data_IF_923812132495
#
_entry.id   IF_923812132495
#
_cell.length_a   1.000
_cell.length_b   1.000
_cell.length_c   1.000
_cell.angle_alpha   90.00
_cell.angle_beta   90.00
_cell.angle_gamma   90.00
#
_symmetry.space_group_name_H-M   'P 1'
#
loop_
_entity.id
_entity.type
_entity.pdbx_description
1 polymer ?
#
# COMPACT_ATOMS: atom_id res chain seq x y z
N UNK A 1 -45.36 -3.78 15.15
CA UNK A 1 -43.85 -4.07 15.39
C UNK A 1 -43.64 -4.34 13.80
N UNK A 2 -42.84 -3.54 13.36
CA UNK A 2 -42.65 -3.35 11.94
C UNK A 2 -41.48 -4.91 11.65
N UNK A 3 -41.57 -5.30 10.98
CA UNK A 3 -41.43 -6.64 9.97
C UNK A 3 -40.01 -6.19 9.51
N UNK A 4 -38.98 -6.64 9.99
CA UNK A 4 -37.59 -6.85 9.13
C UNK A 4 -37.40 -7.38 8.42
N UNK A 5 -38.19 -7.87 7.60
CA UNK A 5 -38.11 -8.87 6.29
C UNK A 5 -38.05 -8.11 5.18
N UNK A 6 -38.11 -6.96 5.09
CA UNK A 6 -38.22 -6.14 4.38
C UNK A 6 -37.05 -4.99 4.69
N UNK A 7 -36.35 -5.05 5.13
CA UNK A 7 -35.51 -4.15 5.59
C UNK A 7 -34.55 -3.95 4.69
N UNK A 8 -34.23 -3.14 3.90
CA UNK A 8 -32.87 -3.13 2.95
C UNK A 8 -31.78 -2.74 3.55
N UNK A 9 -30.63 -3.56 3.55
CA UNK A 9 -29.44 -3.28 3.80
C UNK A 9 -28.67 -1.82 3.42
N UNK A 10 -28.85 -0.95 3.96
CA UNK A 10 -28.01 0.47 3.70
C UNK A 10 -26.33 0.42 3.67
N UNK A 11 -25.79 0.50 3.05
CA UNK A 11 -24.26 0.99 2.42
C UNK A 11 -24.04 1.32 1.59
N UNK A 12 -22.98 1.83 1.32
CA UNK A 12 -22.13 2.02 0.30
C UNK A 12 -21.19 1.20 -0.01
N UNK A 13 -21.44 1.25 -1.58
CA UNK A 13 -20.65 -0.56 -2.76
C UNK A 13 -19.09 0.19 -2.58
N UNK A 14 -17.73 -0.38 -2.45
CA UNK A 14 -16.69 0.23 -1.91
C UNK A 14 -16.10 -0.01 -3.85
N UNK A 15 -15.61 0.96 -4.08
CA UNK A 15 -14.84 1.10 -5.53
C UNK A 15 -13.53 0.16 -5.47
N UNK A 16 -13.09 -0.44 -4.59
CA UNK A 16 -12.09 -1.40 -4.51
C UNK A 16 -12.69 -3.18 -4.56
N UNK A 17 -13.32 -3.38 -3.39
CA UNK A 17 -13.82 -4.74 -3.25
C UNK A 17 -15.18 -5.14 -3.93
N UNK A 18 -15.61 -4.19 -4.23
CA UNK A 18 -17.20 -4.23 -4.95
C UNK A 18 -18.26 -4.73 -3.58
N UNK A 19 -18.29 -4.92 -2.35
CA UNK A 19 -18.91 -5.10 -1.62
C UNK A 19 -19.58 -3.88 -0.86
N UNK A 20 -20.93 -3.96 -0.31
CA UNK A 20 -21.66 -3.02 0.72
C UNK A 20 -20.95 -2.89 1.90
N UNK A 21 -20.73 -1.66 2.31
CA UNK A 21 -19.94 -1.33 3.60
C UNK A 21 -20.94 -0.22 4.18
N UNK A 22 -20.84 -0.95 5.52
CA UNK A 22 -21.53 0.55 6.34
C UNK A 22 -21.06 1.28 7.15
N UNK A 23 -19.51 1.75 6.60
CA UNK A 23 -18.16 2.02 6.86
C UNK A 23 -17.63 2.85 5.31
N UNK A 24 -17.88 4.08 5.46
CA UNK A 24 -16.60 3.95 4.28
C UNK A 24 -16.20 5.47 4.00
N UNK A 25 -15.05 5.80 3.27
CA UNK A 25 -14.45 7.23 2.79
C UNK A 25 -14.71 7.36 1.34
N UNK A 26 -15.31 8.45 1.22
CA UNK A 26 -15.61 8.99 -0.32
C UNK A 26 -14.09 9.19 -0.83
N UNK A 27 -13.81 9.39 -1.86
CA UNK A 27 -12.43 9.40 -2.49
C UNK A 27 -12.22 11.14 -2.78
N UNK A 28 -12.96 12.02 -2.41
CA UNK A 28 -12.84 13.48 -2.76
C UNK A 28 -13.13 14.54 -1.41
N UNK A 29 -13.20 13.28 -0.85
CA UNK A 29 -13.15 14.63 0.34
C UNK A 29 -12.24 14.95 1.43
N UNK A 30 -12.11 15.49 1.99
CA UNK A 30 -10.79 15.79 2.89
C UNK A 30 -10.44 14.80 3.61
N UNK A 31 -10.95 14.06 4.13
CA UNK A 31 -10.53 12.49 4.80
C UNK A 31 -9.85 11.74 3.78
N UNK A 32 -10.25 11.45 2.47
CA UNK A 32 -8.89 10.37 1.35
C UNK A 32 -7.91 11.73 1.19
N UNK A 33 -7.93 13.21 1.04
CA UNK A 33 -7.11 13.94 0.67
C UNK A 33 -5.88 13.45 1.86
N UNK A 34 -6.44 13.91 3.27
CA UNK A 34 -5.62 13.15 4.13
C UNK A 34 -4.51 11.83 4.28
N UNK A 35 -5.45 11.20 3.77
CA UNK A 35 -5.07 9.78 3.71
C UNK A 35 -4.32 9.51 2.41
N UNK A 36 -4.27 10.47 1.36
CA UNK A 36 -3.76 10.53 0.27
C UNK A 36 -4.28 9.50 -0.75
N UNK A 37 -5.54 9.05 -0.67
CA UNK A 37 -5.90 7.86 -1.45
C UNK A 37 -5.86 8.16 -3.00
N UNK A 38 -6.22 8.77 -3.54
CA UNK A 38 -6.06 9.46 -4.83
C UNK A 38 -4.27 8.74 -5.50
N UNK A 39 -3.72 9.04 -5.03
CA UNK A 39 -2.26 9.07 -5.31
C UNK A 39 -1.73 7.72 -4.93
N UNK A 40 -2.20 6.75 -3.84
CA UNK A 40 -2.18 5.35 -3.59
C UNK A 40 -2.64 4.54 -4.56
N UNK A 41 -4.21 5.37 -5.16
CA UNK A 41 -4.49 4.16 -5.88
C UNK A 41 -4.02 4.25 -7.35
N UNK A 42 -3.21 5.18 -7.61
CA UNK A 42 -2.62 5.27 -9.13
C UNK A 42 -1.96 4.14 -9.05
N UNK A 43 -0.99 3.88 -8.09
CA UNK A 43 -0.07 2.31 -8.03
C UNK A 43 -0.40 1.15 -8.17
N UNK A 44 -2.40 1.20 -8.48
CA UNK A 44 -2.73 -0.11 -8.68
C UNK A 44 -3.14 -0.24 -10.05
N UNK A 45 -3.29 -1.36 -10.64
CA UNK A 45 -3.16 -1.28 -12.36
C UNK A 45 -5.35 -1.17 -12.50
N UNK A 46 -5.18 -0.50 -11.95
CA UNK A 46 -6.80 0.22 -12.45
C UNK A 46 -6.98 1.84 -12.09
N UNK A 47 -7.82 2.38 -13.38
CA UNK A 47 -8.35 3.50 -13.36
C UNK A 47 -9.17 4.40 -12.50
N UNK A 48 -9.06 5.24 -11.72
CA UNK A 48 -10.05 5.69 -11.22
C UNK A 48 -10.51 7.06 -11.71
N UNK A 49 -11.53 7.49 -12.24
CA UNK A 49 -11.87 8.81 -12.52
C UNK A 49 -12.89 9.37 -11.97
N UNK A 50 -13.08 10.67 -11.45
CA UNK A 50 -13.44 12.03 -11.14
C UNK A 50 -15.27 11.54 -11.31
N UNK A 51 -15.30 11.53 -13.15
CA UNK A 51 -16.76 11.50 -13.95
C UNK A 51 -16.85 10.15 -14.51
N UNK A 52 -16.22 9.37 -13.52
CA UNK A 52 -16.49 7.61 -14.15
C UNK A 52 -18.34 7.18 -13.11
N UNK A 53 -18.98 6.71 -13.60
CA UNK A 53 -20.09 6.00 -13.28
C UNK A 53 -20.07 4.81 -12.30
N UNK A 54 -18.96 4.65 -10.94
CA UNK A 54 -18.68 3.32 -10.33
C UNK A 54 -18.40 4.24 -9.02
N UNK A 55 -18.23 3.59 -8.02
CA UNK A 55 -18.38 4.11 -6.85
C UNK A 55 -17.33 5.09 -6.02
N UNK A 56 -18.16 5.57 -5.89
CA UNK A 56 -16.66 7.23 -5.32
C UNK A 56 -16.67 6.90 -3.76
N UNK A 57 -16.70 5.38 -2.98
CA UNK A 57 -16.35 5.43 -2.47
C UNK A 57 -15.45 3.94 -1.13
N UNK A 58 -14.60 4.03 -0.44
CA UNK A 58 -13.77 3.10 -0.54
C UNK A 58 -14.00 2.55 1.26
N UNK A 59 -13.80 1.10 1.72
CA UNK A 59 -14.09 1.06 2.92
C UNK A 59 -12.61 0.93 3.70
N UNK A 60 -12.76 0.86 4.80
CA UNK A 60 -11.31 1.35 5.87
C UNK A 60 -10.51 -0.18 5.40
N UNK A 61 -11.01 -1.58 5.55
CA UNK A 61 -10.41 -2.70 4.96
C UNK A 61 -9.60 -2.41 3.92
N UNK A 62 -10.16 -2.06 2.56
CA UNK A 62 -9.38 -1.73 1.21
C UNK A 62 -8.58 -0.62 1.51
N UNK A 63 -8.93 0.60 2.52
CA UNK A 63 -7.66 1.60 3.60
C UNK A 63 -6.46 0.66 3.59
N UNK A 64 -6.59 0.06 4.22
CA UNK A 64 -5.80 -0.83 5.09
C UNK A 64 -4.69 -1.99 4.21
N UNK A 65 -5.57 -2.07 3.37
CA UNK A 65 -4.47 -2.88 2.47
C UNK A 65 -3.95 -2.10 1.43
N UNK A 66 -4.36 -0.58 1.26
CA UNK A 66 -4.03 -0.05 -0.10
C UNK A 66 -2.68 0.68 0.65
N UNK A 67 -2.63 0.91 2.23
CA UNK A 67 -1.31 1.30 3.08
C UNK A 67 -0.21 0.75 3.08
N UNK A 68 -0.85 -0.77 3.15
CA UNK A 68 0.69 -2.15 3.51
C UNK A 68 0.97 -2.37 1.97
N UNK A 69 -0.02 -2.14 0.84
CA UNK A 69 0.88 -2.45 -0.12
C UNK A 69 1.74 -0.99 -0.43
N UNK A 70 1.09 0.52 -0.21
CA UNK A 70 2.43 1.67 -0.72
C UNK A 70 3.38 1.43 -0.20
N UNK A 71 3.32 1.03 1.15
CA UNK A 71 4.93 1.07 2.35
C UNK A 71 5.60 -0.18 1.74
N UNK A 72 5.19 -1.48 1.65
CA UNK A 72 5.71 -2.32 0.73
C UNK A 72 6.71 -2.04 -1.06
N UNK A 73 5.71 -0.97 -1.61
CA UNK A 73 6.25 -0.29 -2.73
C UNK A 73 7.30 0.56 -2.61
N UNK A 74 6.95 1.08 -1.54
CA UNK A 74 8.63 2.18 -0.95
C UNK A 74 9.30 1.60 -0.52
N UNK A 75 9.34 0.63 0.23
CA UNK A 75 10.52 -0.56 0.97
C UNK A 75 11.08 -1.00 -0.55
N UNK A 76 10.69 -1.66 -1.10
CA UNK A 76 11.29 -2.28 -2.87
C UNK A 76 11.81 -1.33 -3.37
N UNK A 77 11.35 0.13 -3.80
CA UNK A 77 11.92 1.47 -4.22
C UNK A 77 13.18 1.67 -3.98
N UNK A 78 13.28 2.02 -1.99
CA UNK A 78 14.28 1.94 -1.38
C UNK A 78 15.19 0.67 -1.69
N UNK A 79 14.66 -0.63 -1.62
CA UNK A 79 15.93 -1.24 -1.72
C UNK A 79 16.76 -1.29 -3.55
N UNK A 80 16.04 -1.19 -4.13
CA UNK A 80 16.39 -0.92 -5.66
C UNK A 80 16.84 -0.07 -5.92
N UNK A 81 17.04 1.50 -5.40
CA UNK A 81 17.70 2.39 -5.04
C UNK A 81 18.87 2.57 -4.52
N UNK A 82 19.35 1.57 -3.31
CA UNK A 82 20.15 1.19 -2.90
C UNK A 82 21.04 -0.14 -3.57
N UNK A 83 20.71 -1.17 -4.30
CA UNK A 83 20.83 -1.69 -4.96
C UNK A 83 21.64 -1.18 -6.29
N UNK A 84 21.30 -0.54 -7.15
CA UNK A 84 21.51 0.46 -8.30
C UNK A 84 22.48 1.17 -8.22
N UNK A 85 22.79 2.17 -7.07
CA UNK A 85 23.74 2.49 -6.64
C UNK A 85 24.99 2.16 -6.54
N UNK A 86 24.76 0.74 -5.41
CA UNK A 86 25.68 -0.21 -5.00
C UNK A 86 26.17 -0.59 -6.57
N UNK A 87 25.73 -0.95 -7.08
CA UNK A 87 26.28 -1.67 -8.95
C UNK A 87 26.66 -0.39 -10.12
N UNK A 88 26.41 0.82 -9.56
CA UNK A 88 27.32 1.92 -10.49
C UNK A 88 28.72 1.62 -9.72
N UNK A 89 28.94 1.84 -8.13
CA UNK A 89 29.56 2.12 -7.77
C UNK A 89 30.91 1.04 -7.92
N UNK A 90 30.15 -0.65 -8.00
CA UNK A 90 31.18 -1.40 -8.19
C UNK A 90 31.99 -1.67 -9.69
N UNK A 91 32.18 -1.05 -10.26
CA UNK A 91 32.98 -1.59 -11.63
C UNK A 91 33.78 -2.22 -11.61
N UNK A 92 34.46 -2.27 -10.79
CA UNK A 92 36.01 -2.96 -10.79
C UNK A 92 36.17 -3.92 -9.88
N UNK A 93 35.71 -4.51 -8.52
CA UNK A 93 35.54 -5.37 -7.83
C UNK A 93 35.94 -4.79 -6.27
N UNK A 94 35.72 -3.10 -5.95
CA UNK A 94 36.47 -2.65 -4.64
C UNK A 94 34.67 -2.18 -4.02
N UNK A 95 34.76 -2.22 -2.97
CA UNK A 95 33.51 -1.23 -2.01
C UNK A 95 34.10 0.28 -2.38
N UNK A 96 33.46 1.10 -2.61
CA UNK A 96 34.12 2.58 -1.74
C UNK A 96 33.34 3.04 -0.73
N UNK A 97 33.57 3.74 0.19
CA UNK A 97 33.31 4.68 1.22
C UNK A 97 31.65 4.66 1.12
N UNK A 98 31.63 5.63 0.05
CA UNK A 98 30.58 6.21 -0.62
C UNK A 98 28.98 4.81 -0.92
N UNK A 99 29.45 3.96 -1.18
CA UNK A 99 28.44 2.82 -1.37
C UNK A 99 27.50 2.70 -0.27
N UNK A 100 26.36 2.76 -0.25
CA UNK A 100 25.44 2.78 0.89
C UNK A 100 25.01 1.29 1.38
N UNK A 101 25.84 0.23 0.81
CA UNK A 101 26.29 -0.60 1.42
C UNK A 101 27.36 -1.11 2.30
N UNK A 102 27.92 -0.30 2.46
CA UNK A 102 29.74 0.01 2.31
C UNK A 102 29.70 -0.85 3.91
N UNK A 103 30.36 -2.09 4.47
CA UNK A 103 30.53 -2.26 5.48
C UNK A 103 28.99 -3.18 6.08
N UNK A 104 27.80 -2.92 5.43
CA UNK A 104 26.56 -4.21 5.80
C UNK A 104 27.20 -5.20 5.56
N UNK A 105 27.95 -6.57 6.48
CA UNK A 105 27.41 -7.54 6.25
C UNK A 105 26.67 -8.29 6.38
N UNK A 106 25.93 -9.19 5.77
CA UNK A 106 25.05 -9.73 5.51
C UNK A 106 25.14 -10.76 7.07
N UNK A 107 23.85 -10.58 8.33
CA UNK A 107 23.73 -11.59 9.01
C UNK A 107 23.59 -12.33 8.64
N UNK A 108 24.67 -14.00 9.12
CA UNK A 108 24.18 -15.26 8.58
C UNK A 108 22.92 -15.52 8.60
N UNK A 109 22.16 -16.20 7.95
CA UNK A 109 21.06 -16.67 7.73
C UNK A 109 20.33 -17.09 8.76
N UNK A 110 21.18 -17.81 9.35
CA UNK A 110 20.60 -18.55 11.40
C UNK A 110 19.95 -17.85 12.07
N UNK A 111 20.12 -16.20 11.92
CA UNK A 111 19.56 -15.63 13.46
C UNK A 111 18.15 -14.69 12.69
N UNK A 112 17.74 -15.03 11.83
CA UNK A 112 16.54 -13.97 11.49
C UNK A 112 15.36 -15.25 11.24
N UNK A 113 15.59 -16.39 12.00
CA UNK A 113 14.51 -17.25 12.19
C UNK A 113 14.14 -17.17 13.44
N UNK A 114 14.47 -16.20 14.69
CA UNK A 114 14.67 -16.76 15.95
C UNK A 114 13.52 -15.86 16.62
N UNK A 115 13.35 -14.67 16.09
CA UNK A 115 12.43 -13.14 16.32
C UNK A 115 11.44 -12.95 16.35
N UNK A 116 10.37 -14.67 15.21
CA UNK A 116 8.86 -14.41 15.02
C UNK A 116 8.10 -15.05 16.23
N UNK A 117 8.86 -15.65 17.15
CA UNK A 117 8.11 -16.96 17.97
C UNK A 117 8.31 -16.05 19.69
N UNK A 118 7.49 -15.13 20.22
CA UNK A 118 6.67 -14.36 21.34
C UNK A 118 5.78 -13.40 20.99
#
# INVERSE_FOLDING_TARGET
MGSTAKATVTGFICRLCSEQKKVVTHLYTNRAKKLRLMEKIKLLPISVDKYDNLPKSICDQCVSRLEAQYDLLQKIRRSNTIHHSHRQYHSNGRCPIECPLHGLDDPPLSEVDAEESE
#
